data_IF_492949253355
#
_entry.id   IF_492949253355
#
_cell.length_a   1.000
_cell.length_b   1.000
_cell.length_c   1.000
_cell.angle_alpha   90.00
_cell.angle_beta   90.00
_cell.angle_gamma   90.00
#
_symmetry.space_group_name_H-M   'P 1'
#
loop_
_entity.id
_entity.type
_entity.pdbx_description
1 polymer ?
#
# COMPACT_ATOMS: atom_id res chain seq x y z
N UNK A 1 -54.90 4.39 -35.67
CA UNK A 1 -54.72 4.05 -34.65
C UNK A 1 -53.04 3.54 -34.58
N UNK A 2 -52.24 4.37 -34.16
CA UNK A 2 -50.72 3.86 -34.23
C UNK A 2 -50.10 3.61 -32.92
N UNK A 3 -49.52 2.42 -32.47
CA UNK A 3 -48.79 1.75 -31.49
C UNK A 3 -47.40 2.92 -31.00
N UNK A 4 -47.03 3.46 -30.32
CA UNK A 4 -46.00 4.07 -29.92
C UNK A 4 -44.71 3.77 -29.24
N UNK A 5 -44.17 2.96 -30.23
CA UNK A 5 -42.84 2.38 -29.46
C UNK A 5 -41.93 3.12 -28.30
N UNK A 6 -42.25 2.89 -27.29
CA UNK A 6 -41.33 3.71 -26.21
C UNK A 6 -39.90 2.63 -26.55
N UNK A 7 -39.03 3.21 -26.84
CA UNK A 7 -37.64 2.92 -26.59
C UNK A 7 -36.82 2.70 -25.36
N UNK A 8 -36.51 2.17 -24.64
CA UNK A 8 -35.43 2.13 -23.33
C UNK A 8 -34.49 2.13 -23.98
N UNK A 9 -33.90 3.07 -23.20
CA UNK A 9 -32.50 3.46 -23.17
C UNK A 9 -31.63 2.82 -22.17
N UNK A 10 -30.91 1.70 -22.38
CA UNK A 10 -29.72 1.19 -21.32
C UNK A 10 -28.85 1.98 -21.00
N UNK A 11 -28.67 2.19 -19.77
CA UNK A 11 -27.80 3.20 -19.46
C UNK A 11 -26.58 2.42 -19.17
N UNK A 12 -25.39 2.00 -20.06
CA UNK A 12 -23.90 1.67 -19.86
C UNK A 12 -23.34 2.22 -18.76
N UNK A 13 -23.33 1.78 -17.42
CA UNK A 13 -22.50 2.35 -16.28
C UNK A 13 -21.36 1.91 -16.91
N UNK A 14 -20.56 2.79 -17.26
CA UNK A 14 -19.04 2.36 -17.39
C UNK A 14 -18.17 2.29 -16.50
N UNK A 15 -17.68 1.03 -15.84
CA UNK A 15 -17.15 1.44 -14.15
C UNK A 15 -15.64 1.63 -14.91
N UNK A 16 -15.30 2.48 -14.76
CA UNK A 16 -14.32 3.33 -15.05
C UNK A 16 -13.36 2.78 -13.67
N UNK A 17 -12.28 1.30 -13.86
CA UNK A 17 -11.29 1.18 -13.21
C UNK A 17 -10.43 2.06 -13.16
N UNK A 18 -10.49 2.94 -11.47
CA UNK A 18 -9.37 3.98 -11.70
C UNK A 18 -8.14 3.46 -11.63
N UNK A 19 -7.49 3.34 -11.80
CA UNK A 19 -5.75 3.19 -11.91
C UNK A 19 -5.51 4.37 -10.65
N UNK A 20 -5.19 3.77 -9.63
CA UNK A 20 -4.91 4.24 -8.38
C UNK A 20 -3.26 5.23 -8.93
N UNK A 21 -3.55 6.32 -9.29
CA UNK A 21 -2.29 6.75 -9.11
C UNK A 21 -1.74 7.69 -8.02
N UNK A 22 -0.85 7.37 -7.40
CA UNK A 22 0.12 7.71 -6.49
C UNK A 22 0.76 8.88 -6.67
N UNK A 23 -0.09 10.03 -5.93
CA UNK A 23 0.26 11.83 -6.38
C UNK A 23 1.63 11.95 -4.82
N UNK A 24 2.90 12.75 -5.50
CA UNK A 24 3.96 13.23 -4.44
C UNK A 24 3.14 14.34 -4.24
N UNK A 25 3.26 14.73 -3.10
CA UNK A 25 3.02 15.98 -2.45
C UNK A 25 4.22 15.77 -1.08
N UNK A 26 5.27 16.58 -1.04
CA UNK A 26 5.70 16.91 -0.07
C UNK A 26 5.40 17.59 1.33
N UNK A 27 5.61 17.81 2.49
CA UNK A 27 4.88 18.33 3.56
C UNK A 27 5.47 19.65 3.44
N UNK A 28 6.34 19.89 2.67
CA UNK A 28 6.99 21.07 2.50
C UNK A 28 6.59 21.63 1.40
N UNK A 29 5.98 20.91 0.18
CA UNK A 29 4.83 22.02 -0.57
C UNK A 29 3.84 22.31 -0.29
N UNK A 30 3.18 21.44 1.14
CA UNK A 30 2.15 22.35 1.51
C UNK A 30 2.21 23.24 2.66
N UNK A 31 3.07 24.85 1.81
CA UNK A 31 3.30 25.83 2.72
C UNK A 31 3.37 25.29 3.86
N UNK A 32 4.67 25.56 4.87
CA UNK A 32 4.59 25.22 6.16
C UNK A 32 3.76 24.91 7.27
N UNK A 33 3.26 23.58 7.37
CA UNK A 33 2.54 23.19 8.14
C UNK A 33 3.35 23.06 9.35
N UNK A 34 2.79 23.59 10.59
CA UNK A 34 3.63 23.35 11.82
C UNK A 34 2.88 22.01 12.30
N UNK A 35 3.81 21.55 12.17
CA UNK A 35 3.65 20.13 13.27
C UNK A 35 4.36 20.01 14.71
N UNK A 36 4.68 21.21 15.14
CA UNK A 36 5.65 21.43 16.18
C UNK A 36 4.46 21.50 17.18
N UNK A 37 4.26 20.58 18.48
CA UNK A 37 3.82 20.34 19.34
C UNK A 37 1.94 19.60 19.09
N UNK A 38 1.73 19.45 17.65
CA UNK A 38 0.91 19.14 16.95
C UNK A 38 0.56 17.77 17.38
N UNK A 39 -0.67 17.23 17.70
CA UNK A 39 -1.15 15.77 18.17
C UNK A 39 -0.94 15.38 16.80
N UNK A 40 -0.61 13.87 16.16
CA UNK A 40 -0.79 13.08 14.92
C UNK A 40 -1.09 11.65 15.55
N UNK A 41 -2.28 11.39 15.04
CA UNK A 41 -2.59 9.65 15.28
C UNK A 41 -1.93 9.11 13.93
N UNK A 42 -1.96 7.95 14.22
CA UNK A 42 -1.74 7.05 12.97
C UNK A 42 -2.67 6.05 13.08
N UNK A 43 -2.90 6.12 11.34
CA UNK A 43 -3.87 4.98 10.73
C UNK A 43 -3.15 4.10 10.14
N UNK A 44 -3.03 2.93 10.32
CA UNK A 44 -2.99 1.58 9.14
C UNK A 44 -4.16 1.15 8.20
N UNK A 45 -4.28 1.11 7.05
CA UNK A 45 -5.28 0.66 6.15
C UNK A 45 -5.49 -0.97 6.27
N UNK A 46 -6.20 -1.28 5.88
CA UNK A 46 -6.79 -2.86 5.57
C UNK A 46 -5.48 -3.44 4.68
N UNK A 47 -4.75 -4.45 5.07
CA UNK A 47 -4.08 -5.44 4.46
C UNK A 47 -4.47 -5.54 3.02
N UNK A 48 -4.16 -4.84 2.01
CA UNK A 48 -4.08 -5.93 0.38
C UNK A 48 -3.42 -6.83 0.31
N UNK A 49 -4.43 -7.70 -1.19
CA UNK A 49 -4.24 -8.94 -1.20
C UNK A 49 -2.84 -9.43 -1.61
N UNK A 50 -2.42 -9.85 -1.32
CA UNK A 50 -0.66 -11.13 -1.02
C UNK A 50 -1.03 -11.71 -2.14
N UNK A 51 -0.49 -12.13 -3.64
CA UNK A 51 -1.19 -13.00 -4.53
C UNK A 51 0.57 -13.18 -4.95
N UNK A 52 0.71 -14.61 -5.43
CA UNK A 52 1.46 -15.51 -6.12
C UNK A 52 1.29 -15.71 -7.32
N UNK A 53 2.35 -14.75 -8.76
CA UNK A 53 1.82 -14.83 -10.00
C UNK A 53 2.35 -16.15 -10.46
N UNK A 54 1.92 -16.63 -10.29
CA UNK A 54 2.10 -18.71 -10.75
C UNK A 54 2.69 -18.80 -12.41
N UNK A 55 3.53 -19.26 -13.11
CA UNK A 55 3.56 -19.56 -14.40
C UNK A 55 2.05 -19.78 -15.25
N UNK A 56 1.48 -21.13 -14.63
CA UNK A 56 0.21 -21.26 -15.15
C UNK A 56 -0.90 -20.43 -14.84
N UNK A 57 -0.86 -20.09 -13.60
CA UNK A 57 -1.67 -19.15 -13.16
C UNK A 57 -2.14 -18.00 -14.28
N UNK A 58 -0.80 -17.68 -14.78
CA UNK A 58 -0.26 -16.16 -15.48
C UNK A 58 -1.15 -16.39 -16.86
N UNK A 59 -0.55 -17.90 -17.42
CA UNK A 59 -1.34 -18.30 -18.88
C UNK A 59 -2.55 -18.17 -18.71
N UNK A 60 -3.93 -18.74 -17.51
CA UNK A 60 -5.08 -18.74 -17.41
C UNK A 60 -5.33 -17.19 -17.36
N UNK A 61 -4.59 -16.40 -17.64
CA UNK A 61 -5.41 -15.08 -17.47
C UNK A 61 -6.68 -15.22 -16.18
N UNK A 62 -7.44 -14.51 -16.38
CA UNK A 62 -8.44 -13.68 -15.42
C UNK A 62 -8.46 -15.19 -14.32
N UNK A 63 -8.60 -16.39 -15.20
CA UNK A 63 -9.11 -17.96 -14.57
C UNK A 63 -8.01 -18.15 -13.66
N UNK A 64 -6.98 -17.68 -13.35
CA UNK A 64 -5.41 -17.85 -12.75
C UNK A 64 -5.91 -17.49 -11.54
N UNK A 65 -6.86 -16.21 -11.52
CA UNK A 65 -6.65 -15.20 -10.47
C UNK A 65 -6.87 -15.90 -9.46
N UNK A 66 -7.97 -16.43 -8.56
CA UNK A 66 -8.23 -17.21 -7.56
C UNK A 66 -7.10 -18.17 -6.88
N UNK A 67 -6.21 -18.75 -7.91
CA UNK A 67 -5.62 -19.60 -7.52
C UNK A 67 -4.42 -18.81 -7.39
N UNK A 68 -3.67 -17.83 -8.02
CA UNK A 68 -2.79 -16.76 -7.33
C UNK A 68 -2.86 -16.39 -5.71
N UNK A 69 -4.29 -16.25 -5.38
CA UNK A 69 -4.50 -15.33 -4.46
C UNK A 69 -4.51 -16.47 -3.23
N UNK A 70 -5.55 -17.99 -4.24
CA UNK A 70 -5.39 -19.15 -2.62
C UNK A 70 -4.09 -19.50 -1.93
N UNK A 71 -2.88 -19.15 -3.05
CA UNK A 71 -1.45 -19.39 -3.07
C UNK A 71 -0.49 -18.45 -1.90
N UNK A 72 -0.83 -17.19 -2.53
CA UNK A 72 -0.61 -15.95 -1.38
C UNK A 72 -1.17 -16.42 -0.25
N UNK A 73 -2.46 -16.70 0.14
CA UNK A 73 -2.81 -16.87 1.67
C UNK A 73 -2.24 -17.80 2.24
N UNK A 74 -1.77 -19.00 1.80
CA UNK A 74 -1.23 -20.06 2.12
C UNK A 74 0.14 -20.26 2.49
N UNK A 75 0.88 -19.03 1.65
CA UNK A 75 2.15 -18.32 1.88
C UNK A 75 2.50 -17.91 2.90
N UNK A 76 1.43 -17.03 3.00
CA UNK A 76 1.41 -15.74 4.41
C UNK A 76 1.17 -16.75 5.90
N UNK A 77 -0.02 -17.75 5.79
CA UNK A 77 -0.30 -18.17 7.10
C UNK A 77 1.23 -19.14 7.40
N UNK A 78 1.28 -20.21 6.33
CA UNK A 78 2.67 -21.25 6.50
C UNK A 78 3.63 -20.98 7.00
N UNK A 79 4.30 -19.63 6.07
CA UNK A 79 5.24 -18.32 6.52
C UNK A 79 5.27 -17.47 7.59
N UNK A 80 4.25 -17.13 8.10
CA UNK A 80 4.02 -16.21 9.17
C UNK A 80 4.24 -14.85 8.66
N UNK A 81 4.25 -14.64 7.14
CA UNK A 81 4.50 -13.16 6.86
C UNK A 81 3.43 -12.08 7.45
N UNK A 82 3.84 -11.29 7.62
CA UNK A 82 2.75 -9.99 7.86
C UNK A 82 3.18 -9.03 7.33
N UNK A 83 1.63 -8.14 6.45
CA UNK A 83 2.11 -6.83 6.42
C UNK A 83 2.96 -5.88 6.73
N UNK A 84 3.98 -5.38 6.48
CA UNK A 84 4.79 -4.35 6.58
C UNK A 84 4.20 -3.08 7.43
N UNK A 85 3.08 -2.65 6.62
CA UNK A 85 2.45 -1.53 6.66
C UNK A 85 2.82 -1.12 7.86
N UNK A 86 2.55 -1.29 9.23
CA UNK A 86 2.57 -1.10 10.24
C UNK A 86 3.68 -0.95 11.02
N UNK A 87 4.86 -1.57 10.72
CA UNK A 87 6.01 -1.35 10.86
C UNK A 87 6.36 0.10 10.14
N UNK A 88 6.00 0.16 9.16
CA UNK A 88 6.45 1.68 7.98
C UNK A 88 5.67 2.93 8.94
N UNK A 89 4.48 2.40 9.45
CA UNK A 89 4.00 3.79 9.71
C UNK A 89 4.79 4.22 11.21
N UNK A 90 5.17 3.22 12.19
CA UNK A 90 5.59 3.47 13.24
C UNK A 90 7.00 3.95 12.95
N UNK A 91 7.67 3.99 12.08
CA UNK A 91 9.18 4.76 11.42
C UNK A 91 8.92 5.83 11.23
N UNK A 92 8.04 6.32 10.03
CA UNK A 92 6.92 7.43 9.80
C UNK A 92 6.71 8.50 11.07
N UNK A 93 6.08 7.57 11.78
CA UNK A 93 5.52 8.70 12.99
C UNK A 93 6.51 8.85 13.79
N UNK A 94 8.00 8.00 14.17
CA UNK A 94 8.98 8.46 14.96
C UNK A 94 9.76 9.36 13.84
N UNK A 95 9.78 9.35 12.56
CA UNK A 95 10.79 10.71 11.97
C UNK A 95 9.46 11.91 12.20
N UNK A 96 7.95 11.71 12.28
CA UNK A 96 7.81 13.12 12.34
C UNK A 96 7.55 13.85 13.43
N UNK A 97 7.59 12.76 14.79
CA UNK A 97 7.87 13.43 16.16
C UNK A 97 9.39 13.99 16.20
N UNK A 98 10.70 13.08 15.56
CA UNK A 98 11.77 13.17 15.87
C UNK A 98 12.08 14.80 15.10
N UNK A 99 12.05 14.87 13.98
CA UNK A 99 12.35 16.22 12.84
C UNK A 99 11.53 17.28 13.37
N UNK A 100 9.68 16.96 13.14
CA UNK A 100 8.88 17.98 12.79
C UNK A 100 8.52 18.62 14.24
N UNK A 101 8.53 17.74 15.58
CA UNK A 101 8.55 17.79 16.50
C UNK A 101 7.00 17.66 17.51
N UNK A 102 6.38 16.58 15.90
CA UNK A 102 5.27 16.05 16.04
C UNK A 102 4.76 15.30 18.16
N UNK A 103 3.77 15.76 18.07
CA UNK A 103 2.74 14.57 19.21
C UNK A 103 2.39 13.49 18.58
N UNK A 104 3.64 11.97 18.89
CA UNK A 104 2.21 11.08 18.41
C UNK A 104 1.47 10.22 19.14
N UNK A 105 -0.29 9.92 19.27
CA UNK A 105 -1.04 9.29 19.47
C UNK A 105 -0.61 8.00 19.75
N UNK A 106 -1.21 7.38 21.14
CA UNK A 106 -1.09 6.00 21.20
C UNK A 106 -2.82 5.61 21.72
N UNK A 107 -3.54 4.50 21.35
CA UNK A 107 -2.65 3.40 20.42
C UNK A 107 -2.64 3.75 18.89
N UNK A 108 -2.32 3.19 17.59
CA UNK A 108 -2.22 3.01 16.44
C UNK A 108 -3.68 2.50 16.14
N UNK A 109 -4.81 2.94 15.66
CA UNK A 109 -5.82 2.81 14.78
C UNK A 109 -5.88 2.13 13.38
N UNK A 110 -7.13 1.06 12.68
CA UNK A 110 -6.77 0.95 11.68
C UNK A 110 -7.77 1.44 10.95
N UNK A 111 -8.10 1.84 10.13
CA UNK A 111 -9.17 2.14 9.50
C UNK A 111 -10.19 1.12 8.46
N UNK A 112 -11.04 1.12 8.00
CA UNK A 112 -12.33 0.29 7.45
C UNK A 112 -12.06 0.16 5.67
N UNK A 113 -11.60 1.64 5.46
CA UNK A 113 -11.47 2.28 4.21
C UNK A 113 -10.32 3.35 3.93
N UNK A 114 -9.65 3.57 2.37
CA UNK A 114 -9.15 3.85 1.97
C UNK A 114 -9.41 5.80 1.95
N UNK A 115 -10.67 5.88 1.82
CA UNK A 115 -10.75 7.43 1.42
C UNK A 115 -10.75 8.09 2.93
N UNK A 116 -9.91 9.43 2.61
CA UNK A 116 -9.81 10.26 3.98
C UNK A 116 -10.55 10.76 4.58
N UNK A 117 -11.84 10.43 4.69
CA UNK A 117 -12.62 10.47 5.51
C UNK A 117 -13.08 9.34 6.40
N UNK A 118 -12.43 8.25 6.07
CA UNK A 118 -12.98 6.80 6.79
C UNK A 118 -11.76 6.62 7.63
N UNK A 119 -10.45 7.40 6.95
CA UNK A 119 -9.01 6.99 7.75
C UNK A 119 -9.44 8.26 9.49
N UNK A 120 -9.69 9.24 8.74
CA UNK A 120 -10.18 10.84 10.14
C UNK A 120 -11.04 9.85 10.98
N UNK A 121 -12.43 9.37 10.45
CA UNK A 121 -12.97 8.62 11.52
C UNK A 121 -12.71 7.75 12.40
N UNK A 122 -11.15 7.13 11.75
CA UNK A 122 -11.08 5.92 12.86
C UNK A 122 -9.81 6.59 13.42
N UNK A 123 -9.57 7.62 13.70
CA UNK A 123 -8.53 8.54 14.40
C UNK A 123 -9.02 8.80 15.46
N UNK A 124 -8.39 9.00 16.87
CA UNK A 124 -8.88 9.96 18.40
C UNK A 124 -9.14 10.95 17.59
N UNK A 125 -10.49 12.02 18.22
CA UNK A 125 -10.92 13.13 18.04
C UNK A 125 -9.87 14.43 18.32
N UNK A 126 -9.25 13.95 19.74
CA UNK A 126 -7.48 14.50 19.59
C UNK A 126 -6.88 14.85 18.69
N UNK A 127 -7.07 14.40 17.72
CA UNK A 127 -5.46 14.10 16.39
C UNK A 127 -6.12 15.29 15.23
N UNK A 128 -5.28 16.29 15.32
CA UNK A 128 -5.07 17.43 14.41
C UNK A 128 -4.72 17.07 13.25
N UNK A 129 -3.70 16.07 12.57
CA UNK A 129 -3.24 15.48 11.39
C UNK A 129 -3.39 13.56 12.04
N UNK A 130 -3.86 13.37 10.61
CA UNK A 130 -4.00 11.92 10.89
C UNK A 130 -2.50 11.12 9.53
N UNK A 131 -1.84 10.56 10.05
CA UNK A 131 -0.68 9.33 8.99
C UNK A 131 -1.17 8.59 9.13
N UNK A 132 -1.61 8.42 7.70
CA UNK A 132 -2.36 6.86 7.35
C UNK A 132 -1.00 6.11 6.50
N UNK A 133 -0.96 5.01 6.35
CA UNK A 133 0.11 4.12 6.19
C UNK A 133 -0.65 3.04 5.57
N UNK A 134 -0.67 2.34 4.29
CA UNK A 134 -1.05 1.45 3.85
C UNK A 134 -0.39 0.21 2.62
N UNK A 135 -0.32 -0.65 2.54
CA UNK A 135 0.02 -1.45 1.62
C UNK A 135 -0.87 -1.73 0.38
N UNK A 136 -0.39 -0.54 -0.89
CA UNK A 136 -0.96 -0.56 -2.26
C UNK A 136 -1.40 -1.88 -2.93
N UNK A 137 0.12 -2.50 -2.74
CA UNK A 137 0.29 -4.21 -3.63
C UNK A 137 1.38 -4.50 -3.06
N UNK A 138 1.20 -6.03 -2.85
CA UNK A 138 2.05 -7.24 -2.01
C UNK A 138 2.35 -8.21 -3.13
N UNK A 139 3.37 -9.05 -3.42
CA UNK A 139 3.26 -10.19 -3.66
C UNK A 139 4.37 -10.91 -4.05
N UNK A 140 4.18 -12.06 -4.55
CA UNK A 140 5.52 -12.77 -5.69
C UNK A 140 4.97 -12.09 -7.15
N UNK A 141 5.71 -11.91 -8.08
CA UNK A 141 5.77 -11.20 -9.14
C UNK A 141 6.53 -12.79 -10.06
N UNK A 142 5.92 -12.39 -11.34
CA UNK A 142 6.69 -13.50 -12.26
C UNK A 142 7.17 -12.51 -13.40
N UNK A 143 8.71 -12.61 -13.90
CA UNK A 143 9.07 -12.43 -15.29
C UNK A 143 9.23 -13.49 -16.42
N UNK A 144 8.33 -12.98 -17.36
CA UNK A 144 8.39 -14.40 -18.23
C UNK A 144 9.32 -14.90 -19.28
N UNK A 145 10.69 -13.61 -19.19
CA UNK A 145 11.70 -14.07 -20.42
C UNK A 145 13.09 -13.94 -19.70
N UNK A 146 14.03 -14.43 -20.23
CA UNK A 146 13.41 -15.89 -21.02
C UNK A 146 13.43 -16.79 -20.19
N UNK A 147 13.23 -17.02 -19.17
CA UNK A 147 13.25 -17.98 -17.98
C UNK A 147 12.20 -17.22 -17.00
N UNK A 148 11.24 -18.41 -16.50
CA UNK A 148 9.83 -17.93 -15.49
C UNK A 148 10.90 -17.57 -14.20
N UNK A 149 11.47 -16.45 -14.13
CA UNK A 149 11.87 -15.90 -12.91
C UNK A 149 10.88 -15.50 -11.60
N UNK A 150 11.22 -15.46 -10.48
CA UNK A 150 10.01 -15.15 -9.62
C UNK A 150 11.05 -14.17 -8.62
N UNK A 151 10.16 -12.91 -8.29
CA UNK A 151 10.62 -11.79 -7.66
C UNK A 151 9.39 -11.58 -6.68
N UNK A 152 10.28 -10.78 -5.46
CA UNK A 152 9.12 -10.65 -4.37
C UNK A 152 8.75 -8.81 -5.19
N UNK A 153 7.53 -8.20 -4.86
CA UNK A 153 7.18 -6.88 -4.57
C UNK A 153 6.58 -6.61 -3.67
N UNK A 154 6.63 -5.17 -3.44
CA UNK A 154 6.00 -4.49 -2.20
C UNK A 154 6.05 -2.56 -2.71
N UNK A 155 4.62 -2.57 -2.97
CA UNK A 155 3.94 -1.10 -3.00
C UNK A 155 3.40 -0.53 -1.78
N UNK A 156 3.92 0.68 -1.40
CA UNK A 156 3.01 1.17 -0.35
C UNK A 156 2.88 2.62 -0.32
N UNK A 157 1.91 3.32 -0.06
CA UNK A 157 1.47 5.10 0.53
C UNK A 157 1.54 4.95 1.56
N UNK A 158 1.74 6.33 1.77
CA UNK A 158 1.83 6.78 2.98
C UNK A 158 0.93 8.62 2.76
N UNK A 159 -0.11 9.09 3.65
CA UNK A 159 -0.76 10.23 3.59
C UNK A 159 -0.85 10.80 4.70
N UNK A 160 -0.38 12.29 4.67
CA UNK A 160 -0.37 13.02 5.97
C UNK A 160 -1.95 13.55 5.58
N UNK A 161 -3.10 13.52 6.74
CA UNK A 161 -4.15 14.58 6.57
C UNK A 161 -4.33 15.32 7.46
N UNK A 162 -5.23 16.27 7.52
CA UNK A 162 -5.68 17.45 8.43
C UNK A 162 -6.82 17.22 8.59
N UNK A 163 -7.33 16.47 9.56
CA UNK A 163 -8.57 15.82 10.47
C UNK A 163 -9.75 16.98 10.52
N UNK A 164 -9.53 18.12 10.51
CA UNK A 164 -10.74 18.87 10.90
C UNK A 164 -11.22 19.17 9.21
N UNK A 165 -10.17 19.18 8.22
CA UNK A 165 -10.89 19.57 6.85
C UNK A 165 -10.78 18.03 5.73
N UNK A 166 -10.15 17.06 6.38
CA UNK A 166 -10.29 15.89 5.60
C UNK A 166 -9.11 15.96 4.55
N UNK A 167 -8.75 16.95 4.09
CA UNK A 167 -7.55 16.99 3.26
C UNK A 167 -6.29 16.24 3.32
N UNK A 168 -5.88 15.53 2.20
CA UNK A 168 -4.38 15.32 2.24
C UNK A 168 -3.50 16.57 2.18
N UNK A 169 -2.49 16.33 2.64
CA UNK A 169 -1.57 17.76 3.09
C UNK A 169 -0.46 17.22 2.45
N UNK A 170 0.01 15.95 2.91
CA UNK A 170 1.54 15.55 2.20
C UNK A 170 0.80 14.14 1.73
N UNK A 171 1.58 13.45 0.49
CA UNK A 171 1.40 12.16 0.02
C UNK A 171 2.80 11.64 -0.77
N UNK A 172 2.77 10.17 -0.17
CA UNK A 172 3.95 9.73 -0.94
C UNK A 172 3.90 8.20 -1.28
N UNK A 173 4.51 8.03 -2.21
CA UNK A 173 3.99 6.68 -2.99
C UNK A 173 5.77 6.18 -2.83
N UNK A 174 5.68 4.85 -2.73
CA UNK A 174 7.07 3.63 -2.90
C UNK A 174 7.00 2.63 -3.76
N UNK A 175 7.05 2.39 -4.95
CA UNK A 175 6.94 1.50 -5.93
C UNK A 175 8.50 0.84 -5.99
N UNK A 176 8.66 -0.27 -6.17
CA UNK A 176 9.83 -0.85 -6.49
C UNK A 176 9.85 -2.01 -7.13
N UNK A 177 10.21 -1.86 -8.39
CA UNK A 177 10.25 -2.69 -9.88
C UNK A 177 11.58 -3.48 -9.43
N UNK A 178 11.55 -5.27 -9.89
CA UNK A 178 12.44 -5.63 -10.33
C UNK A 178 13.56 -4.28 -10.82
N UNK A 179 14.98 -4.98 -10.07
CA UNK A 179 15.85 -3.93 -11.16
C UNK A 179 17.38 -4.35 -11.60
N UNK A 180 16.93 -5.62 -11.16
CA UNK A 180 17.95 -6.81 -11.55
C UNK A 180 18.73 -7.27 -10.37
N UNK A 181 19.04 -6.48 -9.24
CA UNK A 181 19.98 -7.00 -8.36
C UNK A 181 18.96 -7.52 -6.98
N UNK A 182 17.80 -7.52 -7.15
CA UNK A 182 17.04 -8.56 -6.19
C UNK A 182 17.15 -10.12 -6.88
N UNK A 183 17.19 -10.94 -5.56
CA UNK A 183 17.00 -12.25 -6.21
C UNK A 183 15.77 -12.50 -7.19
N UNK A 184 16.47 -13.28 -8.45
CA UNK A 184 15.30 -13.49 -9.04
C UNK A 184 15.60 -14.97 -9.16
N UNK A 185 14.70 -16.17 -9.31
CA UNK A 185 14.93 -17.54 -9.15
C UNK A 185 13.26 -18.40 -9.42
N UNK A 186 13.81 -19.84 -9.36
CA UNK A 186 12.48 -20.46 -9.35
C UNK A 186 11.34 -20.15 -8.02
N UNK A 187 10.28 -20.46 -8.57
CA UNK A 187 9.32 -20.16 -6.96
C UNK A 187 9.21 -21.02 -5.88
N UNK A 188 9.81 -22.55 -6.49
CA UNK A 188 10.28 -23.43 -5.38
C UNK A 188 11.29 -22.99 -4.49
N UNK A 189 12.08 -22.45 -4.83
CA UNK A 189 13.52 -21.74 -4.08
C UNK A 189 12.97 -20.32 -3.39
N UNK A 190 12.49 -19.21 -4.29
CA UNK A 190 11.75 -18.24 -2.88
C UNK A 190 11.14 -18.86 -1.94
N UNK A 191 10.04 -20.02 -1.92
CA UNK A 191 8.48 -20.67 -1.31
C UNK A 191 9.47 -21.46 -0.35
N UNK A 192 11.14 -21.85 -0.21
CA UNK A 192 11.73 -22.44 0.55
C UNK A 192 12.13 -22.45 1.89
N UNK A 193 12.27 -23.30 3.15
CA UNK A 193 12.59 -22.94 3.98
C UNK A 193 11.85 -21.74 5.26
N UNK A 194 9.99 -22.11 5.21
CA UNK A 194 9.10 -21.24 5.27
C UNK A 194 9.70 -19.91 4.83
N UNK A 195 9.81 -19.73 3.92
CA UNK A 195 9.78 -18.02 2.71
C UNK A 195 10.86 -17.65 3.51
N UNK A 196 12.02 -18.04 3.47
CA UNK A 196 13.23 -17.10 4.25
C UNK A 196 13.70 -16.30 3.25
N UNK A 197 13.71 -16.62 1.89
CA UNK A 197 13.77 -15.86 0.90
C UNK A 197 12.72 -14.85 0.40
N UNK A 198 11.58 -14.85 0.77
CA UNK A 198 10.75 -13.88 0.43
C UNK A 198 10.67 -13.19 1.67
N UNK A 199 10.63 -13.47 3.06
CA UNK A 199 11.53 -12.15 4.14
C UNK A 199 12.09 -11.49 4.22
N UNK A 200 13.31 -12.01 3.60
CA UNK A 200 14.60 -11.22 3.26
C UNK A 200 14.11 -9.71 1.98
N UNK A 201 13.70 -10.67 1.18
CA UNK A 201 13.47 -10.02 -0.06
C UNK A 201 12.46 -8.78 0.40
N UNK A 202 11.85 -8.84 0.93
CA UNK A 202 10.50 -8.41 1.87
C UNK A 202 10.63 -7.21 2.54
N UNK A 203 11.77 -7.52 3.52
CA UNK A 203 12.62 -6.89 4.38
C UNK A 203 13.58 -5.77 3.80
N UNK A 204 14.24 -5.83 2.66
CA UNK A 204 14.90 -4.88 1.74
C UNK A 204 14.09 -3.80 0.89
N UNK A 205 13.03 -4.30 0.89
CA UNK A 205 12.10 -3.78 -0.14
C UNK A 205 11.52 -2.68 0.68
N UNK A 206 11.11 -2.78 1.96
CA UNK A 206 10.03 -2.04 3.24
C UNK A 206 11.22 -1.21 3.35
N UNK A 207 12.87 -1.50 3.71
CA UNK A 207 13.52 -0.73 4.36
C UNK A 207 13.73 0.85 3.10
N UNK A 208 14.08 -0.04 1.95
CA UNK A 208 13.94 0.82 0.42
C UNK A 208 12.70 1.78 0.45
N UNK A 209 11.30 1.21 0.86
CA UNK A 209 10.18 2.38 0.99
C UNK A 209 10.37 3.35 1.64
N UNK A 210 10.87 3.01 3.13
CA UNK A 210 10.95 3.32 4.03
C UNK A 210 11.65 4.90 3.86
N UNK A 211 13.04 4.21 3.45
CA UNK A 211 14.05 5.82 2.85
C UNK A 211 13.06 6.23 1.89
N UNK A 212 12.16 6.28 0.77
CA UNK A 212 11.67 6.78 -0.30
C UNK A 212 10.69 8.29 0.64
N UNK A 213 9.55 7.10 1.24
CA UNK A 213 8.95 7.57 1.85
C UNK A 213 8.97 8.71 3.10
N UNK A 214 9.83 8.90 3.53
CA UNK A 214 10.82 9.90 4.29
C UNK A 214 10.67 10.77 3.93
N UNK A 215 11.69 10.75 2.60
CA UNK A 215 12.58 11.73 1.66
C UNK A 215 10.96 12.46 1.43
N UNK A 216 10.16 11.83 0.16
CA UNK A 216 9.19 12.21 -0.15
C UNK A 216 7.77 12.78 0.29
N UNK A 217 7.62 12.50 1.50
CA UNK A 217 6.68 12.88 2.00
C UNK A 217 6.83 14.04 3.14
N UNK A 218 8.13 13.74 3.54
CA UNK A 218 8.85 14.34 5.39
C UNK A 218 9.42 15.98 4.09
N UNK A 219 9.96 15.75 2.98
CA UNK A 219 11.16 16.61 2.79
C UNK A 219 13.00 16.28 3.12
N UNK A 220 13.14 14.96 3.99
CA UNK A 220 14.40 14.90 4.30
C UNK A 220 15.40 13.90 4.01
#
# INVERSE_FOLDING_TARGET
MNPILRGGVAACAAVLAGCTTISTRTLSDAGATPLQGRQIAVVTLPPSTFAVMLTHGVALGPLGIPEMIAEGRRVLADDHIVDPADAIAAVLADSLAGQRGAVVLEPHATSQGDDPAAIVAAAPPAARYVLAVGTVSWGVGNLPMPRSNYFVSYVARARLIDARTKAVVAEAGCMQPPDGSEFNGAYAELAADNGRLIKTELAARVDRCIHFLKRDLLGT
#
